data_IF_715977656089
#
_entry.id   IF_715977656089
#
_cell.length_a   1.000
_cell.length_b   1.000
_cell.length_c   1.000
_cell.angle_alpha   90.00
_cell.angle_beta   90.00
_cell.angle_gamma   90.00
#
_symmetry.space_group_name_H-M   'P 1'
#
loop_
_entity.id
_entity.type
_entity.pdbx_description
1 polymer ?
#
# COMPACT_ATOMS: atom_id res chain seq x y z
N UNK A 1 -8.77 14.54 4.45
CA UNK A 1 -8.10 13.60 3.50
C UNK A 1 -9.29 12.72 2.82
N UNK A 2 -9.37 12.60 1.48
CA UNK A 2 -10.06 11.64 0.81
C UNK A 2 -9.25 10.77 0.14
N UNK A 3 -9.77 9.09 -0.15
CA UNK A 3 -9.18 8.21 -0.62
C UNK A 3 -9.74 8.45 -2.30
N UNK A 4 -8.80 7.77 -3.14
CA UNK A 4 -9.01 7.84 -4.40
C UNK A 4 -10.50 7.49 -4.73
N UNK A 5 -10.99 8.05 -5.85
CA UNK A 5 -12.29 7.51 -6.33
C UNK A 5 -12.07 6.28 -7.24
N UNK A 6 -11.05 6.18 -7.83
CA UNK A 6 -9.99 5.15 -9.09
C UNK A 6 -10.43 3.62 -8.33
N UNK A 7 -9.87 3.57 -6.92
CA UNK A 7 -10.56 2.36 -5.84
C UNK A 7 -11.75 1.64 -6.73
N UNK A 8 -11.13 0.33 -6.73
CA UNK A 8 -12.43 -0.45 -6.93
C UNK A 8 -12.76 -1.71 -6.13
N UNK A 9 -11.98 -1.71 -5.31
CA UNK A 9 -11.61 -3.04 -4.04
C UNK A 9 -11.26 -2.74 -2.88
N UNK A 10 -11.67 -2.85 -1.39
CA UNK A 10 -11.45 -2.12 -0.41
C UNK A 10 -11.38 -3.64 0.67
N UNK A 11 -10.04 -3.57 1.32
CA UNK A 11 -9.87 -4.64 2.03
C UNK A 11 -8.65 -4.04 3.50
N UNK A 12 -9.41 -3.28 3.93
CA UNK A 12 -8.80 -1.97 5.23
C UNK A 12 -7.90 -3.39 6.50
N UNK A 13 -6.63 -2.91 6.42
CA UNK A 13 -5.50 -3.59 7.04
C UNK A 13 -5.76 -2.64 8.14
N UNK A 14 -5.73 -3.59 9.41
CA UNK A 14 -5.46 -3.18 11.19
C UNK A 14 -3.84 -2.53 11.33
N UNK A 15 -2.69 -3.01 10.34
CA UNK A 15 -1.27 -2.44 10.14
C UNK A 15 -1.41 -1.18 9.95
N UNK A 16 -2.05 -0.29 10.65
CA UNK A 16 -1.50 1.83 10.69
C UNK A 16 -1.79 2.07 11.86
N UNK A 17 -0.58 3.24 11.78
CA UNK A 17 -0.40 4.05 13.26
C UNK A 17 -1.67 4.73 13.32
N UNK A 18 -2.58 5.23 12.46
CA UNK A 18 -3.32 6.12 12.75
C UNK A 18 -3.27 7.55 12.53
N UNK A 19 -4.20 8.12 12.30
CA UNK A 19 -3.76 9.46 11.75
C UNK A 19 -2.35 10.11 11.49
N UNK A 20 -2.44 10.78 10.37
CA UNK A 20 -0.69 10.74 10.22
C UNK A 20 -0.64 12.57 11.27
N UNK A 21 0.88 11.90 11.58
CA UNK A 21 1.42 13.64 11.82
C UNK A 21 1.94 14.49 11.40
N UNK A 22 1.91 14.52 10.17
CA UNK A 22 2.69 15.32 8.79
C UNK A 22 1.55 15.16 7.40
N UNK A 23 1.69 17.03 6.84
CA UNK A 23 1.03 16.58 5.77
C UNK A 23 1.55 16.03 4.78
N UNK A 24 0.82 15.72 4.02
CA UNK A 24 1.44 14.64 2.94
C UNK A 24 1.89 15.70 1.51
N UNK A 25 3.34 14.97 1.19
CA UNK A 25 3.77 15.66 0.71
C UNK A 25 5.21 15.01 -0.49
N UNK A 26 4.52 13.49 -0.21
CA UNK A 26 5.69 12.65 -0.91
C UNK A 26 4.46 11.66 -1.15
N UNK A 27 4.86 10.45 -2.62
CA UNK A 27 4.19 9.08 -2.74
C UNK A 27 5.59 8.33 -2.85
N UNK A 28 5.23 7.48 -2.15
CA UNK A 28 6.26 6.63 -2.18
C UNK A 28 5.67 4.64 -2.66
N UNK A 29 6.23 4.72 -4.08
CA UNK A 29 6.44 3.19 -4.75
C UNK A 29 6.82 2.31 -4.03
N UNK A 30 6.28 1.09 -3.66
CA UNK A 30 7.24 -0.09 -3.24
C UNK A 30 6.40 -1.39 -4.30
N UNK A 31 7.35 -2.17 -4.53
CA UNK A 31 6.98 -3.23 -5.08
C UNK A 31 7.09 -4.23 -4.47
N UNK A 32 5.50 -4.91 -4.54
CA UNK A 32 5.03 -6.21 -4.37
C UNK A 32 6.29 -7.19 -3.83
N UNK A 33 6.03 -8.47 -3.23
CA UNK A 33 7.00 -9.42 -3.29
C UNK A 33 6.47 -10.42 -4.33
N UNK A 34 6.08 -10.47 -5.06
CA UNK A 34 5.34 -10.94 -6.59
C UNK A 34 4.45 -9.88 -7.67
N UNK A 35 3.96 -10.72 -8.15
CA UNK A 35 2.86 -10.53 -9.24
C UNK A 35 1.19 -10.93 -8.50
N UNK A 36 1.18 -10.23 -7.46
CA UNK A 36 -0.24 -10.13 -6.67
C UNK A 36 -1.50 -10.02 -7.33
N UNK A 37 -2.40 -10.76 -7.21
CA UNK A 37 -3.50 -10.14 -7.16
C UNK A 37 -4.05 -8.82 -6.00
N UNK A 38 -5.12 -7.75 -6.36
CA UNK A 38 -5.24 -6.86 -5.11
C UNK A 38 -5.95 -7.70 -4.05
N UNK A 39 -6.83 -8.60 -4.09
CA UNK A 39 -7.25 -9.26 -3.05
C UNK A 39 -5.96 -10.53 -2.43
N UNK A 40 -5.16 -11.26 -3.26
CA UNK A 40 -3.97 -11.47 -2.51
C UNK A 40 -3.67 -10.54 -1.50
N UNK A 41 -2.62 -9.30 -2.34
CA UNK A 41 -1.99 -8.41 -1.29
C UNK A 41 -3.03 -8.24 0.06
N UNK A 42 -4.12 -7.86 -0.25
CA UNK A 42 -5.43 -7.26 0.59
C UNK A 42 -5.09 -8.37 1.61
N UNK A 43 -4.92 -9.62 1.79
CA UNK A 43 -5.53 -10.67 2.78
C UNK A 43 -3.84 -10.76 3.57
N UNK A 44 -3.27 -10.67 2.96
CA UNK A 44 -1.01 -10.38 3.53
C UNK A 44 -1.34 -9.04 4.87
N UNK A 45 -2.06 -8.14 3.93
CA UNK A 45 -2.33 -6.83 4.88
C UNK A 45 -3.25 -6.92 5.90
N UNK A 46 -3.99 -7.40 5.90
CA UNK A 46 -5.44 -7.91 7.01
C UNK A 46 -4.98 -8.93 8.04
N UNK A 47 -3.91 -9.69 7.85
CA UNK A 47 -2.85 -10.45 9.01
C UNK A 47 -2.13 -9.44 9.85
N UNK A 48 -2.53 -9.24 10.82
CA UNK A 48 -1.80 -8.22 11.95
C UNK A 48 -0.77 -8.54 12.04
N UNK A 49 0.07 -9.97 12.06
CA UNK A 49 1.16 -10.70 12.59
C UNK A 49 2.07 -9.86 11.31
N UNK A 50 1.91 -9.81 10.36
CA UNK A 50 2.65 -9.51 8.93
C UNK A 50 3.55 -8.26 9.21
N UNK A 51 2.20 -7.25 10.13
CA UNK A 51 2.75 -5.80 9.98
C UNK A 51 3.35 -4.88 9.20
N UNK A 52 2.78 -5.21 8.18
CA UNK A 52 2.98 -4.18 7.06
C UNK A 52 1.57 -4.05 6.36
N UNK A 53 2.14 -2.62 5.22
CA UNK A 53 0.58 -2.04 4.73
C UNK A 53 0.84 -0.97 3.74
N UNK A 54 0.02 -0.81 3.07
CA UNK A 54 0.09 0.28 2.59
C UNK A 54 -1.17 0.78 2.13
N UNK A 55 -1.25 2.39 2.19
CA UNK A 55 -2.74 3.24 1.29
C UNK A 55 -2.79 2.72 0.49
N UNK A 56 -2.17 2.21 -0.72
CA UNK A 56 -3.26 1.57 -1.73
C UNK A 56 -2.12 0.36 -2.49
N UNK A 57 -2.82 -0.41 -3.66
CA UNK A 57 -2.46 -1.23 -3.80
C UNK A 57 -2.60 -1.52 -5.55
N UNK A 58 -1.79 -1.43 -6.27
CA UNK A 58 -2.39 -2.09 -7.84
C UNK A 58 -2.05 -3.58 -8.39
N UNK A 59 -3.02 -3.85 -8.35
CA UNK A 59 -2.41 -5.31 -8.73
C UNK A 59 -2.04 -6.30 -9.80
N UNK A 60 -1.81 -7.31 -10.56
CA UNK A 60 -1.58 -7.77 -11.83
C UNK A 60 -1.88 -7.36 -12.67
N UNK A 61 -3.62 -7.31 -12.73
CA UNK A 61 -4.43 -6.89 -13.54
C UNK A 61 -4.91 -5.50 -13.66
N UNK A 62 -4.13 -4.45 -13.30
CA UNK A 62 -4.51 -2.85 -12.53
C UNK A 62 -5.46 -2.42 -12.03
N UNK A 63 -5.57 -3.21 -11.60
CA UNK A 63 -7.14 -2.62 -10.29
C UNK A 63 -6.12 -2.04 -9.38
N UNK A 64 -7.00 -0.73 -8.77
CA UNK A 64 -6.53 -0.38 -7.44
C UNK A 64 -7.63 -0.27 -6.34
N UNK A 65 -6.55 -0.85 -5.21
CA UNK A 65 -7.55 -1.06 -3.76
C UNK A 65 -6.97 0.27 -2.73
N UNK A 66 -7.71 0.10 -1.69
CA UNK A 66 -7.16 0.72 -0.50
C UNK A 66 -7.46 -0.32 0.89
N UNK A 67 -6.21 -0.02 1.37
CA UNK A 67 -6.09 -0.74 2.21
C UNK A 67 -5.81 -0.51 3.37
N UNK A 68 -5.69 1.23 3.51
CA UNK A 68 -5.41 1.93 4.59
C UNK A 68 -5.95 3.38 4.10
N UNK A 69 -6.77 3.80 4.77
CA UNK A 69 -7.17 5.31 4.55
C UNK A 69 -6.07 6.18 4.06
N UNK A 70 -6.32 7.17 3.29
CA UNK A 70 -4.94 8.03 3.08
C UNK A 70 -4.75 8.86 3.95
N UNK A 71 -5.86 9.32 5.06
CA UNK A 71 -5.87 10.33 6.39
C UNK A 71 -4.58 9.55 6.87
N UNK A 72 -4.16 8.28 7.16
CA UNK A 72 -3.65 7.20 8.11
C UNK A 72 -2.48 6.83 7.60
N UNK A 73 -1.36 6.47 8.37
CA UNK A 73 -0.29 6.10 8.44
C UNK A 73 0.26 4.65 7.95
N UNK A 74 0.41 4.48 7.28
CA UNK A 74 0.35 3.00 6.77
C UNK A 74 1.49 2.40 7.33
N UNK A 75 1.90 1.27 7.17
CA UNK A 75 3.46 0.55 7.65
C UNK A 75 4.34 -0.09 6.57
N UNK A 76 4.44 0.92 5.46
CA UNK A 76 4.89 0.30 3.93
C UNK A 76 6.90 0.17 4.39
N UNK A 77 7.01 1.25 4.63
CA UNK A 77 8.60 1.68 4.29
C UNK A 77 9.51 1.17 5.32
N UNK A 78 9.00 0.64 6.27
CA UNK A 78 9.08 0.48 7.86
C UNK A 78 10.15 1.93 8.63
N UNK A 79 10.20 2.98 7.87
CA UNK A 79 10.33 4.35 8.23
C UNK A 79 9.34 5.30 8.64
N UNK A 80 9.25 5.32 10.10
CA UNK A 80 8.17 6.36 10.44
C UNK A 80 7.92 7.98 9.86
N UNK A 81 9.02 8.41 9.44
CA UNK A 81 9.32 9.81 8.90
C UNK A 81 8.64 9.71 7.39
N UNK A 82 9.26 8.76 6.72
CA UNK A 82 8.29 8.75 5.41
C UNK A 82 7.13 8.46 5.51
N UNK A 83 6.74 7.49 6.55
CA UNK A 83 5.17 7.13 5.94
C UNK A 83 4.19 7.60 6.90
N UNK A 84 4.68 8.80 7.42
CA UNK A 84 3.99 10.19 7.95
C UNK A 84 3.39 10.37 7.10
N UNK A 85 4.35 10.91 5.94
CA UNK A 85 4.41 12.14 4.88
C UNK A 85 3.65 11.38 3.62
N UNK A 86 3.66 10.73 3.26
CA UNK A 86 3.81 9.78 2.01
C UNK A 86 2.33 8.98 1.61
N UNK A 87 1.86 9.33 0.65
CA UNK A 87 0.99 7.87 0.30
C UNK A 87 1.45 6.88 -0.24
N UNK A 88 1.43 6.01 0.06
CA UNK A 88 2.32 4.51 0.18
C UNK A 88 1.45 3.97 -0.74
N UNK A 89 2.18 3.65 -2.10
CA UNK A 89 1.64 2.56 -2.53
C UNK A 89 2.33 1.11 -3.06
N UNK A 90 1.61 -0.43 -3.07
CA UNK A 90 2.14 -1.60 -3.56
C UNK A 90 2.02 -1.87 -4.78
N UNK A 91 2.93 -2.05 -5.84
CA UNK A 91 2.48 -2.64 -7.01
C UNK A 91 2.95 -4.11 -7.09
N UNK A 92 1.98 -4.68 -8.37
CA UNK A 92 2.39 -5.89 -8.31
C UNK A 92 3.20 -5.52 -9.37
N UNK A 93 4.26 -6.89 -9.50
CA UNK A 93 5.92 -7.11 -10.85
C UNK A 93 5.92 -8.57 -11.42
N UNK A 94 6.35 -8.91 -12.05
CA UNK A 94 6.31 -9.62 -12.96
C UNK A 94 7.81 -10.65 -12.81
N UNK A 95 8.72 -10.30 -11.69
CA UNK A 95 9.81 -10.46 -11.70
C UNK A 95 10.07 -9.90 -10.24
N UNK A 96 11.52 -10.56 -9.88
CA UNK A 96 12.10 -9.64 -9.24
C UNK A 96 13.40 -9.48 -8.80
N UNK A 97 14.14 -8.92 -7.75
CA UNK A 97 15.47 -8.18 -7.76
C UNK A 97 16.10 -8.49 -8.81
N UNK A 98 17.03 -7.43 -9.43
CA UNK A 98 16.75 -6.10 -9.18
C UNK A 98 15.92 -5.22 -10.17
N UNK A 99 15.19 -6.14 -11.69
CA UNK A 99 14.45 -5.33 -12.39
C UNK A 99 12.84 -4.95 -12.14
N UNK A 100 12.73 -5.78 -11.25
CA UNK A 100 11.21 -5.52 -10.44
C UNK A 100 10.32 -4.88 -11.29
N UNK A 101 9.82 -5.74 -12.63
CA UNK A 101 9.13 -5.03 -13.65
C UNK A 101 7.64 -4.86 -13.21
N UNK A 102 6.98 -3.68 -13.29
CA UNK A 102 5.78 -4.11 -12.86
C UNK A 102 4.95 -4.66 -13.86
N UNK A 103 3.49 -5.07 -14.05
CA UNK A 103 2.47 -5.20 -14.50
C UNK A 103 2.50 -4.37 -15.85
#
# INVERSE_FOLDING_TARGET
MSNSPLVVYTKLSPNHSGKRTKKIDTITIHCMAGNCSVETCGNLFANSARQASSNYGIGTDGRIALYVDEANRSWCTSSNANDQRAVTIEVANNGGAPDWPVS
#
